data_IF_015379363051
#
_entry.id   IF_015379363051
#
_cell.length_a   1.000
_cell.length_b   1.000
_cell.length_c   1.000
_cell.angle_alpha   90.00
_cell.angle_beta   90.00
_cell.angle_gamma   90.00
#
_symmetry.space_group_name_H-M   'P 1'
#
loop_
_entity.id
_entity.type
_entity.pdbx_description
1 polymer ?
#
# COMPACT_ATOMS: atom_id res chain seq x y z
N UNK A 1 10.87 -3.75 6.36
CA UNK A 1 11.81 -5.00 6.06
C UNK A 1 10.14 -6.01 6.52
N UNK A 2 8.93 -6.00 5.22
CA UNK A 2 8.14 -6.60 5.49
C UNK A 2 8.36 -8.47 4.78
N UNK A 3 7.28 -8.85 5.81
CA UNK A 3 7.85 -10.10 5.48
C UNK A 3 6.50 -11.12 4.90
N UNK A 4 6.78 -12.44 3.83
CA UNK A 4 5.48 -12.80 3.32
C UNK A 4 4.60 -13.53 4.47
N UNK A 5 3.26 -13.14 4.67
CA UNK A 5 2.93 -14.04 5.63
C UNK A 5 2.32 -15.26 5.38
N UNK A 6 2.77 -16.01 3.83
CA UNK A 6 2.90 -17.06 3.22
C UNK A 6 3.84 -18.02 3.11
N UNK A 7 4.48 -17.40 2.94
CA UNK A 7 6.31 -17.62 2.56
C UNK A 7 7.38 -17.57 4.19
N UNK A 8 6.70 -16.81 4.59
CA UNK A 8 7.84 -16.26 5.71
C UNK A 8 9.28 -15.61 5.32
N UNK A 9 9.09 -14.89 4.10
CA UNK A 9 10.70 -14.52 3.19
C UNK A 9 10.12 -12.96 2.67
N UNK A 10 11.36 -12.24 2.60
CA UNK A 10 11.70 -10.70 2.71
C UNK A 10 10.81 -10.37 1.42
N UNK A 11 9.72 -9.61 1.51
CA UNK A 11 9.25 -8.95 0.46
C UNK A 11 9.99 -7.52 -0.30
N UNK A 12 9.44 -7.56 -1.58
CA UNK A 12 10.36 -6.43 -2.34
C UNK A 12 9.33 -5.09 -2.24
N UNK A 13 9.49 -4.30 -1.59
CA UNK A 13 8.78 -3.18 -0.97
C UNK A 13 8.35 -1.78 -1.50
N UNK A 14 8.26 -0.84 -2.01
CA UNK A 14 8.39 0.35 -2.40
C UNK A 14 7.39 0.47 -3.55
N UNK A 15 6.67 -0.65 -3.84
CA UNK A 15 6.11 -0.45 -5.13
C UNK A 15 5.08 0.41 -5.72
N UNK A 16 5.03 1.32 -6.56
CA UNK A 16 3.94 1.87 -6.85
C UNK A 16 2.47 1.65 -6.96
N UNK A 17 1.42 1.64 -6.85
CA UNK A 17 -0.29 0.88 -7.09
C UNK A 17 -0.65 1.96 -8.00
N UNK A 18 -0.70 1.59 -9.37
CA UNK A 18 -1.34 2.53 -10.45
C UNK A 18 -2.68 1.21 -11.25
N UNK A 19 -3.46 2.27 -11.78
CA UNK A 19 -4.70 1.52 -12.56
C UNK A 19 -3.91 1.34 -13.91
N UNK A 20 -4.03 0.70 -14.42
CA UNK A 20 -3.09 -0.13 -15.51
C UNK A 20 -4.21 0.84 -16.92
N UNK A 21 -3.01 1.16 -17.65
CA UNK A 21 -3.54 1.66 -19.04
C UNK A 21 -3.95 3.47 -18.32
N UNK A 22 -3.85 3.60 -17.23
CA UNK A 22 -3.43 4.83 -16.21
C UNK A 22 -2.42 5.35 -15.46
N UNK A 23 -2.05 6.42 -15.52
CA UNK A 23 -0.98 7.08 -14.72
C UNK A 23 -1.05 7.24 -13.42
N UNK A 24 -2.43 7.14 -12.68
CA UNK A 24 -3.22 7.24 -11.56
C UNK A 24 -3.26 6.39 -10.85
N UNK A 25 -2.42 6.53 -9.44
CA UNK A 25 -2.36 5.78 -8.50
C UNK A 25 -3.65 5.71 -7.65
N UNK A 26 -3.53 4.34 -6.29
CA UNK A 26 -4.61 4.78 -5.70
C UNK A 26 -5.21 6.04 -4.29
N UNK A 27 -6.06 6.09 -3.96
CA UNK A 27 -6.16 7.29 -2.61
C UNK A 27 -6.93 6.55 -1.50
N UNK A 28 -6.17 6.48 -0.40
CA UNK A 28 -7.44 6.33 0.96
C UNK A 28 -7.65 7.48 1.34
N UNK A 29 -9.50 7.52 1.97
CA UNK A 29 -10.08 8.29 2.49
C UNK A 29 -10.48 7.72 3.69
N UNK A 30 -10.91 9.69 4.24
CA UNK A 30 -11.62 8.54 5.59
C UNK A 30 -12.96 8.45 5.18
N UNK A 31 -14.21 7.69 6.37
CA UNK A 31 -15.41 7.66 5.07
C UNK A 31 -16.25 8.45 5.81
N UNK A 32 -15.77 9.97 5.99
CA UNK A 32 -16.62 10.88 6.44
C UNK A 32 -16.46 12.47 5.56
N UNK A 33 -17.53 13.29 5.46
CA UNK A 33 -17.49 14.27 4.58
C UNK A 33 -16.19 15.13 3.78
N UNK A 34 -15.01 15.13 4.94
CA UNK A 34 -14.43 15.65 4.57
C UNK A 34 -13.28 14.44 3.65
N UNK A 35 -12.64 14.48 2.51
CA UNK A 35 -12.10 13.70 1.87
C UNK A 35 -10.49 14.11 2.25
N UNK A 36 -10.01 14.43 3.38
CA UNK A 36 -8.82 14.11 3.72
C UNK A 36 -8.00 13.03 3.04
N UNK A 37 -7.01 13.37 2.15
CA UNK A 37 -6.55 12.12 1.96
C UNK A 37 -4.89 11.59 2.61
N UNK A 38 -5.06 10.01 2.93
CA UNK A 38 -4.07 9.85 3.92
C UNK A 38 -2.86 9.15 3.55
N UNK A 39 -2.97 9.39 2.24
CA UNK A 39 -1.59 9.62 1.64
C UNK A 39 -1.43 8.21 0.03
N UNK A 40 -0.47 8.66 -0.80
CA UNK A 40 -0.18 7.50 -1.89
C UNK A 40 -0.25 5.89 -0.79
N UNK A 41 -1.04 5.28 -1.94
CA UNK A 41 -1.26 3.74 -1.02
C UNK A 41 0.18 3.25 -1.97
N UNK A 42 0.89 2.42 -1.35
CA UNK A 42 2.27 1.51 -1.82
C UNK A 42 1.88 0.42 -1.95
N UNK A 43 2.72 -0.84 -2.64
CA UNK A 43 2.68 -2.37 -2.30
C UNK A 43 3.89 -3.05 -1.89
N UNK A 44 3.89 -3.88 -1.10
CA UNK A 44 5.05 -4.72 -0.96
C UNK A 44 4.64 -6.27 -1.71
N UNK A 45 5.53 -6.82 -2.32
CA UNK A 45 5.13 -7.80 -3.36
C UNK A 45 6.23 -9.22 -2.46
N UNK A 46 4.96 -10.67 -2.68
CA UNK A 46 5.77 -11.84 -1.97
C UNK A 46 6.78 -11.99 -4.09
N UNK A 47 8.50 -12.28 -3.82
CA UNK A 47 8.52 -12.77 -4.95
C UNK A 47 8.48 -14.13 -5.25
N UNK A 48 8.20 -14.64 -4.75
CA UNK A 48 7.95 -16.54 -4.50
C UNK A 48 6.51 -16.63 -4.79
N UNK A 49 5.50 -16.04 -4.22
CA UNK A 49 4.43 -16.69 -4.46
C UNK A 49 3.06 -15.45 -5.21
N UNK A 50 3.57 -14.16 -5.06
CA UNK A 50 2.97 -12.71 -5.77
C UNK A 50 2.20 -12.50 -4.83
N UNK A 51 2.08 -13.04 -3.01
CA UNK A 51 1.01 -12.23 -2.14
C UNK A 51 1.54 -10.59 -2.57
N UNK A 52 0.57 -9.92 -2.45
CA UNK A 52 0.46 -8.03 -1.99
C UNK A 52 -0.17 -7.86 -0.91
N UNK A 53 0.44 -6.80 -0.49
CA UNK A 53 0.47 -6.32 1.01
C UNK A 53 0.12 -4.74 0.93
N UNK A 54 -0.64 -3.65 0.88
CA UNK A 54 -1.36 -2.78 0.38
C UNK A 54 -1.01 -1.48 1.81
N UNK A 55 -0.12 -0.50 2.03
CA UNK A 55 0.56 0.19 2.85
C UNK A 55 0.29 1.64 2.48
N UNK A 56 0.31 2.43 3.29
CA UNK A 56 0.81 3.70 4.12
C UNK A 56 2.15 3.68 4.39
N UNK A 57 3.03 4.62 4.16
CA UNK A 57 4.17 4.72 4.95
C UNK A 57 4.22 5.83 5.82
N UNK A 58 3.09 7.44 5.99
CA UNK A 58 2.74 8.10 6.64
C UNK A 58 1.86 7.50 7.56
N UNK A 59 1.74 7.09 8.72
CA UNK A 59 0.19 6.78 9.60
C UNK A 59 0.32 8.06 10.35
N UNK A 60 1.10 9.14 10.57
CA UNK A 60 0.39 9.97 11.23
C UNK A 60 -1.13 10.91 11.42
N UNK A 61 -1.76 11.03 9.86
CA UNK A 61 -3.18 11.05 10.20
C UNK A 61 -4.10 9.84 10.48
N UNK A 62 -3.34 8.50 10.87
CA UNK A 62 -4.38 7.66 11.21
C UNK A 62 -4.39 6.95 12.51
N UNK A 63 -3.14 7.41 12.84
CA UNK A 63 -2.65 7.23 14.63
C UNK A 63 -3.80 8.24 15.10
N UNK A 64 -4.48 7.55 16.25
CA UNK A 64 -5.69 8.45 17.45
C UNK A 64 -4.25 8.62 18.54
#
# INVERSE_FOLDING_TARGET
>A
MRKCIRCEIEMIDGHDVKVEGAAYGLKITKPDIFKENLGKVHAAVCPECGYIEFYLEDTSKIKK
#
